data_IF_994191587755
#
_entry.id   IF_994191587755
#
_cell.length_a   1.000
_cell.length_b   1.000
_cell.length_c   1.000
_cell.angle_alpha   90.00
_cell.angle_beta   90.00
_cell.angle_gamma   90.00
#
_symmetry.space_group_name_H-M   'P 1'
#
loop_
_entity.id
_entity.type
_entity.pdbx_description
1 polymer ?
#
# COMPACT_ATOMS: atom_id res chain seq x y z
N UNK A 1 3.12 -11.57 -0.68
CA UNK A 1 3.68 -10.40 -1.47
C UNK A 1 4.66 -9.40 -0.59
N UNK A 2 6.03 -9.23 -1.41
CA UNK A 2 6.81 -8.20 -0.40
C UNK A 2 6.97 -6.83 -1.20
N UNK A 3 7.32 -6.09 -0.89
CA UNK A 3 7.35 -4.59 -1.20
C UNK A 3 8.00 -4.73 -3.13
N UNK A 4 9.11 -4.99 -3.01
CA UNK A 4 9.78 -5.34 -4.24
C UNK A 4 8.83 -6.31 -5.63
N UNK A 5 8.10 -6.90 -4.74
CA UNK A 5 6.95 -7.83 -5.61
C UNK A 5 5.44 -6.75 -6.09
N UNK A 6 5.41 -6.29 -4.93
CA UNK A 6 4.27 -5.32 -5.34
C UNK A 6 4.87 -3.94 -6.13
N UNK A 7 6.03 -3.52 -5.83
CA UNK A 7 6.79 -2.53 -6.82
C UNK A 7 6.74 -2.96 -8.21
N UNK A 8 6.89 -4.20 -8.80
CA UNK A 8 7.27 -4.58 -9.85
C UNK A 8 5.88 -5.07 -10.80
N UNK A 9 4.69 -4.93 -9.53
CA UNK A 9 3.13 -5.08 -10.51
C UNK A 9 3.31 -3.64 -10.52
N UNK A 10 3.46 -2.86 -9.38
CA UNK A 10 2.74 -1.04 -9.95
C UNK A 10 3.43 -0.36 -11.43
N UNK A 11 4.11 -0.65 -11.83
CA UNK A 11 5.19 -0.49 -13.18
C UNK A 11 4.40 -0.75 -14.36
N UNK A 12 3.06 -1.75 -14.17
CA UNK A 12 3.27 -2.05 -15.51
C UNK A 12 1.61 -1.24 -15.70
N UNK A 13 1.39 -0.34 -14.85
CA UNK A 13 -0.20 0.23 -14.79
C UNK A 13 0.45 1.93 -15.07
N UNK A 14 -0.73 2.58 -15.69
CA UNK A 14 -0.44 3.64 -15.80
C UNK A 14 0.33 4.67 -14.75
N UNK A 15 0.68 5.69 -14.69
CA UNK A 15 1.37 6.67 -14.21
C UNK A 15 0.66 7.38 -13.12
N UNK A 16 -1.05 7.32 -13.38
CA UNK A 16 -2.15 8.33 -13.23
C UNK A 16 -3.04 6.43 -12.38
N UNK A 17 -2.87 5.66 -12.37
CA UNK A 17 -3.76 4.73 -11.81
C UNK A 17 -3.61 4.96 -10.18
N UNK A 18 -4.60 5.02 -9.91
CA UNK A 18 -4.97 5.19 -8.41
C UNK A 18 -5.22 3.56 -7.55
N UNK A 19 -4.48 3.47 -6.72
CA UNK A 19 -4.20 2.88 -5.53
C UNK A 19 -5.58 2.35 -4.49
N UNK A 20 -6.31 1.10 -4.86
CA UNK A 20 -7.52 1.02 -3.67
C UNK A 20 -6.78 0.20 -2.65
N UNK A 21 -7.73 -0.36 -1.52
CA UNK A 21 -7.43 -1.03 -0.54
C UNK A 21 -8.46 -1.98 -0.44
N UNK A 22 -8.50 -2.83 -0.62
CA UNK A 22 -10.21 -3.82 -0.20
C UNK A 22 -10.30 -3.92 1.09
N UNK A 23 -11.26 -3.40 1.82
CA UNK A 23 -12.04 -3.98 2.87
C UNK A 23 -13.20 -4.62 3.02
N UNK A 24 -13.84 -4.62 4.19
CA UNK A 24 -14.91 -5.73 4.47
C UNK A 24 -16.58 -4.73 3.72
N UNK A 25 -16.02 -3.07 3.52
CA UNK A 25 -16.98 -2.33 2.93
C UNK A 25 -16.62 -2.23 0.90
N UNK A 26 -15.89 -2.89 0.75
CA UNK A 26 -15.49 -2.47 -0.39
C UNK A 26 -14.24 -1.68 -0.60
N UNK A 27 -13.79 -1.10 -1.64
CA UNK A 27 -12.47 -0.34 -1.82
C UNK A 27 -12.86 0.71 -1.16
N UNK A 28 -11.61 1.50 -1.12
CA UNK A 28 -11.21 2.12 -0.26
C UNK A 28 -10.06 2.98 -1.09
N UNK A 29 -9.78 4.47 -1.30
CA UNK A 29 -8.65 5.35 -1.60
C UNK A 29 -7.62 4.70 -0.34
N UNK A 30 -6.14 4.50 -1.34
CA UNK A 30 -4.97 4.80 -0.10
C UNK A 30 -4.57 6.70 -0.01
N UNK A 31 -4.79 6.86 0.95
CA UNK A 31 -4.69 8.52 1.03
C UNK A 31 -3.24 8.42 0.96
N UNK A 32 -2.57 7.44 2.04
CA UNK A 32 -0.65 7.81 2.50
C UNK A 32 -0.19 6.15 2.69
N UNK A 33 1.09 6.27 3.14
CA UNK A 33 1.93 5.13 3.12
C UNK A 33 2.69 5.92 4.23
N UNK A 34 3.27 4.72 5.57
CA UNK A 34 3.73 5.16 6.32
C UNK A 34 4.71 3.72 6.42
N UNK A 35 6.23 4.36 6.41
CA UNK A 35 6.97 2.64 6.48
C UNK A 35 7.69 2.51 7.79
N UNK A 36 7.37 1.58 8.83
CA UNK A 36 7.82 1.24 10.40
C UNK A 36 9.15 0.47 9.51
N UNK A 37 9.73 0.67 10.29
CA UNK A 37 11.09 0.82 10.38
C UNK A 37 11.23 -0.56 11.80
N UNK A 38 11.87 -2.25 11.71
CA UNK A 38 11.77 -2.71 12.61
C UNK A 38 13.26 -2.87 12.71
N UNK A 39 13.50 -3.86 14.12
CA UNK A 39 14.94 -4.03 13.84
C UNK A 39 15.06 -5.90 13.74
N UNK A 40 16.27 -6.55 13.50
CA UNK A 40 16.24 -7.36 13.17
C UNK A 40 15.78 -8.59 14.08
N UNK A 41 15.39 -9.22 13.67
CA UNK A 41 15.18 -10.23 12.79
C UNK A 41 14.16 -9.56 11.74
N UNK A 42 13.38 -8.63 12.40
CA UNK A 42 11.47 -8.49 11.80
C UNK A 42 11.86 -7.75 10.77
N UNK A 43 11.04 -7.57 9.20
CA UNK A 43 11.55 -6.54 8.39
C UNK A 43 10.73 -5.60 8.53
N UNK A 44 10.94 -4.66 8.24
CA UNK A 44 10.06 -3.08 7.89
C UNK A 44 8.99 -3.38 6.82
N UNK A 45 8.02 -2.70 7.85
CA UNK A 45 6.60 -2.64 7.25
C UNK A 45 6.09 -1.69 6.70
N UNK A 46 5.21 -1.29 5.43
CA UNK A 46 4.45 -0.08 4.92
C UNK A 46 3.21 -0.36 5.47
N UNK A 47 2.87 0.72 6.02
CA UNK A 47 1.19 0.54 6.26
C UNK A 47 0.39 1.94 5.48
N UNK A 48 -0.65 1.24 5.10
CA UNK A 48 -1.58 1.66 4.06
C UNK A 48 -2.53 2.58 4.83
N UNK A 49 -2.96 4.01 5.13
CA UNK A 49 -4.12 4.58 5.90
C UNK A 49 -4.92 4.52 4.41
N UNK A 50 -5.83 4.61 4.40
CA UNK A 50 -7.49 4.65 3.43
C UNK A 50 -7.58 6.03 3.81
N UNK A 51 -8.20 6.57 2.89
CA UNK A 51 -8.91 7.96 3.46
C UNK A 51 -10.41 7.99 3.44
N UNK A 52 -10.42 8.44 4.76
CA UNK A 52 -11.86 8.03 5.67
C UNK A 52 -12.97 9.30 5.59
N UNK A 53 -12.36 10.59 4.17
CA UNK A 53 -13.55 11.26 3.58
C UNK A 53 -14.40 11.02 2.56
N UNK A 54 -14.15 9.76 2.33
CA UNK A 54 -15.13 9.10 1.39
C UNK A 54 -16.28 9.10 1.82
#
# INVERSE_FOLDING_TARGET
>A
MTVAQLIAALRELPPEAVVLYEGDEGYALVAGVHIQKNAPPLPDEAILFPDMNE
#
